data_IF_667726219934
#
_entry.id   IF_667726219934
#
_cell.length_a   1.000
_cell.length_b   1.000
_cell.length_c   1.000
_cell.angle_alpha   90.00
_cell.angle_beta   90.00
_cell.angle_gamma   90.00
#
_symmetry.space_group_name_H-M   'P 1'
#
loop_
_entity.id
_entity.type
_entity.pdbx_description
1 polymer ?
#
# COMPACT_ATOMS: atom_id res chain seq x y z
N UNK A 1 -14.23 10.24 -7.50
CA UNK A 1 -12.84 10.11 -7.01
C UNK A 1 -12.19 9.13 -7.51
N UNK A 2 -11.28 8.65 -8.18
CA UNK A 2 -11.03 7.06 -8.41
C UNK A 2 -10.57 6.31 -7.43
N UNK A 3 -9.98 6.73 -5.97
CA UNK A 3 -10.03 5.90 -5.41
C UNK A 3 -11.34 5.43 -4.78
N UNK A 4 -12.13 6.24 -4.66
CA UNK A 4 -13.82 5.50 -4.36
C UNK A 4 -14.00 4.27 -5.41
N UNK A 5 -13.60 4.39 -6.70
CA UNK A 5 -14.07 3.64 -7.93
C UNK A 5 -13.52 2.79 -7.65
N UNK A 6 -12.39 2.15 -7.53
CA UNK A 6 -11.27 1.45 -7.44
C UNK A 6 -11.41 0.27 -6.03
N UNK A 7 -11.68 1.33 -4.35
CA UNK A 7 -12.10 0.38 -3.40
C UNK A 7 -13.42 0.19 -3.50
N UNK A 8 -14.64 0.93 -4.23
CA UNK A 8 -15.82 0.17 -4.39
C UNK A 8 -15.59 -1.21 -5.28
N UNK A 9 -15.01 -1.03 -6.13
CA UNK A 9 -15.11 -2.26 -7.21
C UNK A 9 -14.04 -3.11 -6.53
N UNK A 10 -13.30 -3.42 -5.47
CA UNK A 10 -12.62 -4.17 -5.08
C UNK A 10 -13.33 -4.70 -3.86
N UNK A 11 -13.82 -3.53 -2.64
CA UNK A 11 -14.88 -4.06 -2.08
C UNK A 11 -16.23 -4.72 -1.95
N UNK A 12 -17.28 -4.19 -3.16
CA UNK A 12 -18.47 -4.78 -3.91
C UNK A 12 -18.01 -6.68 -3.33
N UNK A 13 -17.29 -6.91 -3.73
CA UNK A 13 -17.16 -8.72 -3.54
C UNK A 13 -16.77 -9.01 -2.39
N UNK A 14 -16.98 -7.72 -1.01
CA UNK A 14 -16.00 -8.17 0.45
C UNK A 14 -17.37 -7.51 1.06
N UNK A 15 -18.34 -7.18 0.52
CA UNK A 15 -19.55 -6.47 1.08
C UNK A 15 -20.08 -7.13 2.55
N UNK A 16 -20.67 -8.26 2.40
CA UNK A 16 -20.50 -8.84 3.68
C UNK A 16 -20.14 -9.09 4.83
N UNK A 17 -18.62 -8.85 5.26
CA UNK A 17 -17.86 -8.80 5.75
C UNK A 17 -17.05 -6.74 6.45
N UNK A 18 -17.88 -6.05 5.92
CA UNK A 18 -17.93 -4.41 6.22
C UNK A 18 -18.92 -3.85 6.58
N UNK A 19 -19.57 -4.52 6.84
CA UNK A 19 -20.92 -3.54 7.58
C UNK A 19 -20.74 -3.06 8.88
N UNK A 20 -19.70 -2.00 8.90
CA UNK A 20 -19.69 -1.44 9.86
C UNK A 20 -19.03 0.17 9.37
N UNK A 21 -19.25 1.54 10.32
CA UNK A 21 -18.30 2.74 9.27
C UNK A 21 -16.86 2.63 10.21
N UNK A 22 -16.10 1.86 9.17
CA UNK A 22 -14.70 1.31 8.79
C UNK A 22 -13.95 2.75 8.22
N UNK A 23 -13.07 3.47 8.89
CA UNK A 23 -12.04 4.19 8.43
C UNK A 23 -11.32 3.41 7.24
N UNK A 24 -11.23 4.08 5.76
CA UNK A 24 -10.78 3.46 4.93
C UNK A 24 -9.32 4.05 4.45
N UNK A 25 -8.16 3.57 4.11
CA UNK A 25 -7.03 4.50 3.45
C UNK A 25 -6.75 3.12 2.22
N UNK A 26 -5.63 4.06 1.27
CA UNK A 26 -5.30 3.36 0.15
C UNK A 26 -3.85 4.17 -0.27
N UNK A 27 -3.21 3.59 -0.48
CA UNK A 27 -1.59 4.32 -1.44
C UNK A 27 -1.65 3.94 -2.43
N UNK A 28 -1.97 4.54 -3.61
CA UNK A 28 -1.47 5.20 -5.44
C UNK A 28 -0.91 5.19 -5.72
N UNK A 29 -0.15 4.30 -6.60
CA UNK A 29 1.34 4.56 -7.29
C UNK A 29 1.15 5.45 -8.20
N UNK A 30 1.26 6.24 -9.20
CA UNK A 30 1.37 7.17 -10.44
C UNK A 30 2.89 6.92 -10.86
N UNK A 31 2.86 6.43 -12.07
CA UNK A 31 4.06 6.92 -13.04
C UNK A 31 3.76 7.77 -13.95
N UNK A 32 4.45 8.79 -14.34
CA UNK A 32 4.79 9.95 -15.06
C UNK A 32 3.52 11.26 -14.43
N UNK A 33 3.42 11.98 -15.28
CA UNK A 33 2.35 13.43 -15.27
C UNK A 33 0.98 12.70 -15.34
N UNK A 34 0.99 11.61 -15.99
CA UNK A 34 -0.41 11.59 -17.13
C UNK A 34 -0.88 10.29 -16.21
N UNK A 35 -2.57 10.23 -16.21
CA UNK A 35 -3.18 9.01 -15.69
C UNK A 35 -3.31 9.03 -14.49
N UNK A 36 -4.42 7.75 -13.75
CA UNK A 36 -5.26 8.18 -12.64
C UNK A 36 -4.65 7.40 -11.62
N UNK A 37 -3.38 6.80 -11.91
CA UNK A 37 -2.68 5.79 -11.35
C UNK A 37 -3.32 4.75 -10.99
N UNK A 38 -2.68 3.58 -9.72
CA UNK A 38 -2.80 2.20 -9.58
C UNK A 38 -2.60 2.32 -7.94
N UNK A 39 -3.83 1.29 -7.79
CA UNK A 39 -4.03 1.47 -6.26
C UNK A 39 -3.02 0.03 -5.91
N UNK A 40 -1.96 0.44 -4.84
CA UNK A 40 -1.07 -0.63 -4.57
C UNK A 40 -0.94 -0.97 -3.38
N UNK A 41 -1.63 -0.25 -2.45
CA UNK A 41 -2.19 -1.23 -0.86
C UNK A 41 -3.47 -0.17 -0.77
N UNK A 42 -4.31 -0.65 0.15
CA UNK A 42 -5.85 -0.89 0.57
C UNK A 42 -5.76 -1.16 2.24
N UNK A 43 -6.14 -0.30 3.20
CA UNK A 43 -6.28 -0.49 4.69
C UNK A 43 -7.12 -0.24 5.38
N UNK A 44 -8.64 -0.59 5.97
CA UNK A 44 -9.46 -0.42 6.88
C UNK A 44 -9.26 -0.96 8.61
N UNK A 45 -9.73 -0.06 8.92
CA UNK A 45 -9.76 -0.50 10.80
C UNK A 45 -9.41 0.45 11.33
N UNK A 46 -9.90 0.91 12.49
CA UNK A 46 -10.09 2.13 13.44
C UNK A 46 -9.81 1.77 15.02
N UNK A 47 -8.90 0.82 15.06
CA UNK A 47 -8.55 0.13 16.43
C UNK A 47 -7.26 0.03 16.80
N UNK A 48 -6.82 -0.47 18.13
CA UNK A 48 -4.98 -0.61 17.96
C UNK A 48 -5.58 -1.43 18.71
N UNK A 49 -4.79 -2.61 18.77
CA UNK A 49 -4.84 -3.76 19.86
C UNK A 49 -4.47 -3.68 21.43
N UNK A 50 -5.11 -4.27 22.41
CA UNK A 50 -5.01 -4.30 23.76
C UNK A 50 -3.79 -4.25 24.32
N UNK A 51 -3.40 -4.19 25.54
CA UNK A 51 -1.36 -4.56 26.18
C UNK A 51 -1.96 -5.82 26.15
N UNK A 52 -2.62 -6.67 26.97
CA UNK A 52 -2.34 -8.32 26.75
C UNK A 52 -2.45 -8.97 25.83
N UNK A 53 -2.67 -7.84 24.67
CA UNK A 53 -2.48 -8.73 23.34
C UNK A 53 -1.37 -8.96 22.58
N UNK A 54 0.05 -7.52 23.29
CA UNK A 54 0.70 -7.41 22.68
C UNK A 54 2.21 -9.06 22.48
N UNK A 55 2.26 -8.80 21.59
CA UNK A 55 3.54 -9.56 21.16
C UNK A 55 4.75 -9.44 21.41
N UNK A 56 5.82 -9.99 22.20
CA UNK A 56 6.89 -10.01 22.01
C UNK A 56 7.89 -10.57 21.07
N UNK A 57 7.10 -11.17 20.26
CA UNK A 57 7.91 -12.22 18.90
C UNK A 57 7.55 -11.13 17.87
N UNK A 58 6.75 -10.16 17.65
CA UNK A 58 6.25 -9.75 16.70
C UNK A 58 5.22 -10.40 15.85
N UNK A 59 4.09 -11.15 16.50
CA UNK A 59 3.63 -11.70 15.89
C UNK A 59 1.95 -10.83 15.38
N UNK A 60 1.98 -9.70 16.53
CA UNK A 60 0.50 -9.40 16.92
C UNK A 60 0.98 -7.92 16.13
N UNK A 61 -0.20 -7.39 15.24
CA UNK A 61 0.03 -6.12 15.06
C UNK A 61 -0.86 -4.83 15.87
N UNK A 62 -0.17 -4.52 16.07
CA UNK A 62 -0.41 -3.22 17.61
C UNK A 62 -1.38 -2.22 16.93
N UNK A 63 -0.98 -1.62 15.83
CA UNK A 63 -2.23 -0.45 14.94
C UNK A 63 -2.67 -1.09 14.04
N UNK A 64 -3.86 -1.00 14.29
CA UNK A 64 -4.73 -1.28 12.97
C UNK A 64 -5.58 -0.40 12.08
N UNK A 65 -5.30 1.02 12.75
CA UNK A 65 -5.96 2.30 11.91
C UNK A 65 -5.90 1.71 10.47
N UNK A 66 -6.61 2.54 9.64
CA UNK A 66 -6.83 1.95 8.25
C UNK A 66 -5.41 2.36 7.43
N UNK A 67 -4.57 3.91 8.04
CA UNK A 67 -3.72 3.91 7.15
C UNK A 67 -1.94 3.33 7.60
N UNK A 68 -2.13 3.00 8.59
CA UNK A 68 -1.59 2.00 9.29
C UNK A 68 -1.19 0.32 8.40
N UNK A 69 -2.46 -0.01 8.32
CA UNK A 69 -2.71 -1.51 7.92
C UNK A 69 -2.25 -1.34 6.23
N UNK A 70 -2.65 -0.14 5.32
CA UNK A 70 -2.36 0.62 4.22
C UNK A 70 -0.83 0.94 4.03
N UNK A 71 -0.10 1.28 4.83
CA UNK A 71 1.55 1.45 4.84
C UNK A 71 2.09 0.10 4.60
N UNK A 72 1.88 -0.88 5.74
CA UNK A 72 2.18 -2.21 6.12
C UNK A 72 2.05 -2.98 5.08
N UNK A 73 0.65 -2.86 3.98
CA UNK A 73 0.45 -3.66 2.95
C UNK A 73 1.51 -2.66 1.27
N UNK A 74 1.88 -1.63 1.89
CA UNK A 74 2.63 -0.91 0.76
C UNK A 74 4.10 -1.13 0.88
N UNK A 75 4.45 -1.58 2.08
CA UNK A 75 5.70 -2.40 2.17
C UNK A 75 6.04 -3.78 1.69
N UNK A 76 4.73 -4.37 1.41
CA UNK A 76 5.05 -5.58 0.65
C UNK A 76 4.79 -5.40 -0.51
N UNK A 77 4.35 -4.54 -1.13
CA UNK A 77 4.62 -4.08 -2.76
C UNK A 77 5.81 -4.10 -3.15
N UNK A 78 6.48 -2.78 -2.50
CA UNK A 78 7.60 -2.50 -2.49
C UNK A 78 8.67 -3.60 -2.77
N UNK A 79 8.42 -5.00 -1.53
CA UNK A 79 9.03 -6.45 -1.61
C UNK A 79 9.00 -6.92 -2.82
N UNK A 80 7.84 -7.13 -3.32
CA UNK A 80 7.44 -7.43 -4.28
C UNK A 80 8.43 -7.32 -5.45
N UNK A 81 8.12 -5.63 -5.68
CA UNK A 81 9.20 -4.86 -6.63
C UNK A 81 10.55 -5.48 -6.98
N UNK A 82 11.05 -5.18 -5.53
CA UNK A 82 12.27 -5.46 -4.97
C UNK A 82 12.93 -6.99 -5.54
N UNK A 83 12.18 -7.62 -4.91
CA UNK A 83 12.08 -9.26 -5.34
C UNK A 83 12.11 -9.47 -7.19
N UNK A 84 11.74 -8.81 -7.47
CA UNK A 84 10.65 -8.74 -9.24
C UNK A 84 11.81 -7.86 -10.15
N UNK A 85 12.85 -7.00 -8.68
CA UNK A 85 14.22 -6.45 -10.05
C UNK A 85 14.86 -6.86 -10.63
N UNK A 86 15.07 -6.93 -12.12
CA UNK A 86 16.00 -7.33 -13.09
C UNK A 86 16.33 -6.22 -13.36
N UNK A 87 17.95 -6.24 -13.57
CA UNK A 87 19.21 -5.17 -14.30
C UNK A 87 19.10 -5.09 -15.22
N UNK A 88 18.90 -6.35 -16.14
CA UNK A 88 18.33 -5.85 -17.52
C UNK A 88 17.57 -5.64 -18.30
N UNK A 89 16.27 -6.02 -17.42
CA UNK A 89 14.98 -5.93 -17.71
C UNK A 89 14.14 -4.64 -16.74
N UNK A 90 15.28 -3.25 -16.60
CA UNK A 90 14.25 -2.11 -15.68
C UNK A 90 13.33 -1.55 -16.36
N UNK A 91 12.74 -1.84 -17.33
CA UNK A 91 11.59 -0.75 -17.80
C UNK A 91 10.53 -0.53 -17.03
N UNK A 92 10.06 -1.92 -16.71
CA UNK A 92 8.75 -2.55 -16.26
C UNK A 92 8.86 -2.47 -14.80
N UNK A 93 9.91 -2.26 -13.99
CA UNK A 93 9.89 -2.38 -13.05
C UNK A 93 10.00 -0.20 -12.29
N UNK A 94 9.61 -0.34 -10.70
CA UNK A 94 9.62 0.90 -10.40
C UNK A 94 10.54 1.58 -9.48
N UNK A 95 11.92 0.50 -10.00
CA UNK A 95 13.37 0.74 -9.44
C UNK A 95 14.25 1.21 -10.32
N UNK A 96 15.36 1.55 -10.01
CA UNK A 96 16.40 2.05 -10.68
C UNK A 96 17.79 1.67 -10.17
N UNK A 97 18.53 1.89 -10.60
CA UNK A 97 20.01 1.94 -9.80
C UNK A 97 20.73 3.12 -9.47
N UNK A 98 21.01 3.83 -7.92
CA UNK A 98 21.34 5.06 -7.74
C UNK A 98 22.95 4.92 -8.06
N UNK A 99 23.09 6.53 -7.99
CA UNK A 99 24.62 6.08 -8.06
C UNK A 99 25.61 5.55 -6.74
N UNK A 100 25.00 5.00 -5.68
CA UNK A 100 25.78 4.44 -4.40
C UNK A 100 25.35 3.39 -4.23
N UNK A 101 24.80 2.31 -5.62
CA UNK A 101 24.58 1.00 -6.27
C UNK A 101 23.55 0.28 -5.33
N UNK A 102 22.74 1.36 -4.74
CA UNK A 102 21.48 0.90 -3.99
C UNK A 102 20.48 1.38 -4.95
N UNK A 103 19.08 0.64 -4.77
CA UNK A 103 17.87 0.86 -5.45
C UNK A 103 16.94 1.90 -4.95
N UNK A 104 16.92 3.04 -5.92
CA UNK A 104 15.87 4.11 -5.85
C UNK A 104 14.59 3.77 -6.28
N UNK A 105 13.48 4.58 -6.01
CA UNK A 105 12.29 4.54 -6.78
C UNK A 105 12.79 5.72 -8.40
N UNK A 106 11.76 5.05 -8.90
CA UNK A 106 12.11 5.97 -10.19
C UNK A 106 11.61 7.35 -9.58
N UNK A 107 11.95 8.33 -10.77
CA UNK A 107 11.47 9.71 -10.37
C UNK A 107 10.37 10.25 -11.14
N UNK A 108 10.12 9.57 -11.90
CA UNK A 108 8.56 10.05 -12.51
C UNK A 108 7.38 8.70 -11.77
N UNK A 109 7.63 8.02 -11.07
CA UNK A 109 7.12 7.43 -9.79
C UNK A 109 6.89 8.45 -8.44
N UNK A 110 5.52 8.08 -8.32
CA UNK A 110 5.15 8.64 -7.09
C UNK A 110 3.67 8.10 -6.05
N UNK A 111 4.03 7.93 -5.03
CA UNK A 111 2.81 7.62 -4.00
C UNK A 111 1.86 8.61 -3.22
N UNK A 112 0.70 8.06 -3.18
CA UNK A 112 -0.47 9.04 -2.80
C UNK A 112 -0.99 8.38 -1.72
N UNK A 113 -1.26 8.62 -0.72
CA UNK A 113 -1.77 8.21 0.42
C UNK A 113 -3.44 9.04 0.41
N UNK A 114 -4.48 8.40 0.62
CA UNK A 114 -5.88 8.93 0.93
C UNK A 114 -6.27 8.18 1.93
N UNK A 115 -7.17 9.10 2.71
CA UNK A 115 -7.86 8.38 4.13
C UNK A 115 -9.10 8.78 4.06
N UNK A 116 -10.44 7.97 4.57
CA UNK A 116 -11.50 8.70 4.40
C UNK A 116 -12.25 8.73 5.84
#
# INVERSE_FOLDING_TARGET
>A
MLSHQRFNALTARIQHSLLGRKILAAIIMRKGQDGLGVVVSIGTGNRCVKGEELSLKGETVNDCHAEIISRRGFLRFLYSELMAFDPLATEESIFQLAEDGKLKIKDDVSFHLYIR
#
